data_IF_226323381229
#
_entry.id   IF_226323381229
#
_cell.length_a   1.000
_cell.length_b   1.000
_cell.length_c   1.000
_cell.angle_alpha   90.00
_cell.angle_beta   90.00
_cell.angle_gamma   90.00
#
_symmetry.space_group_name_H-M   'P 1'
#
loop_
_entity.id
_entity.type
_entity.pdbx_description
1 polymer ?
#
# COMPACT_ATOMS: atom_id res chain seq x y z
N UNK A 1 1.75 -10.91 24.26
CA UNK A 1 0.94 -10.14 23.23
C UNK A 1 0.33 -11.30 22.13
N UNK A 2 -1.07 -11.46 22.00
CA UNK A 2 -1.35 -11.95 20.16
C UNK A 2 -1.63 -10.90 19.82
N UNK A 3 -1.18 -10.62 18.12
CA UNK A 3 -2.17 -10.24 17.44
C UNK A 3 -3.06 -10.95 16.81
N UNK A 4 -4.31 -10.13 16.62
CA UNK A 4 -5.51 -10.84 16.13
C UNK A 4 -5.97 -9.89 15.36
N UNK A 5 -5.44 -8.89 14.77
CA UNK A 5 -5.81 -8.01 13.30
C UNK A 5 -5.21 -8.06 12.18
N UNK A 6 -5.16 -7.70 11.21
CA UNK A 6 -4.68 -7.66 9.64
C UNK A 6 -3.37 -6.66 9.67
N UNK A 7 -1.90 -7.35 9.74
CA UNK A 7 -1.14 -6.61 9.86
C UNK A 7 -0.96 -5.50 8.39
N UNK A 8 -0.80 -4.20 8.63
CA UNK A 8 -0.15 -3.24 8.04
C UNK A 8 0.76 -2.57 8.20
N UNK A 9 2.41 -2.05 7.19
CA UNK A 9 3.30 -1.59 7.52
C UNK A 9 3.48 -0.27 6.45
N UNK A 10 3.51 0.72 7.19
CA UNK A 10 4.06 1.50 6.90
C UNK A 10 5.61 2.51 6.48
N UNK A 11 5.79 2.16 5.48
CA UNK A 11 7.17 2.76 5.42
C UNK A 11 7.03 4.82 4.87
N UNK A 12 7.85 4.95 5.36
CA UNK A 12 8.01 6.34 5.51
C UNK A 12 9.34 6.71 3.59
N UNK A 13 8.88 8.01 3.25
CA UNK A 13 9.78 8.20 2.39
C UNK A 13 11.32 9.42 2.69
N UNK A 14 11.59 10.33 1.59
CA UNK A 14 12.81 10.84 1.91
C UNK A 14 12.84 11.09 3.40
N UNK A 15 13.77 11.22 4.37
CA UNK A 15 13.69 12.14 5.28
C UNK A 15 12.20 12.23 5.78
N UNK A 16 11.31 10.98 5.97
CA UNK A 16 10.14 11.26 6.11
C UNK A 16 10.46 9.92 8.08
N UNK A 17 9.57 10.68 8.78
CA UNK A 17 9.30 10.14 9.99
C UNK A 17 8.32 9.00 10.30
N UNK A 18 8.71 8.13 10.41
CA UNK A 18 7.25 7.11 10.52
C UNK A 18 6.44 7.55 11.84
N UNK A 19 6.10 8.72 11.90
CA UNK A 19 4.96 9.05 12.47
C UNK A 19 4.44 9.83 11.88
N UNK A 20 4.40 9.99 10.30
CA UNK A 20 3.34 10.10 9.21
C UNK A 20 2.48 9.04 9.07
N UNK A 21 2.65 7.76 9.62
CA UNK A 21 1.35 7.22 9.62
C UNK A 21 0.23 7.25 10.87
N UNK A 22 0.18 8.33 11.65
CA UNK A 22 -0.30 8.34 12.65
C UNK A 22 -1.69 8.90 12.32
N UNK A 23 -1.80 9.82 11.23
CA UNK A 23 -3.50 9.57 10.88
C UNK A 23 -4.69 8.27 10.38
N UNK A 24 -3.35 7.59 9.62
CA UNK A 24 -4.01 6.22 9.07
C UNK A 24 -4.56 5.69 10.28
N UNK A 25 -3.29 5.40 10.87
CA UNK A 25 -3.50 4.41 12.48
C UNK A 25 -4.56 4.74 13.32
N UNK A 26 -4.66 5.82 13.47
CA UNK A 26 -5.26 6.45 14.51
C UNK A 26 -6.92 6.16 14.06
N UNK A 27 -7.24 6.31 12.89
CA UNK A 27 -8.54 5.86 12.32
C UNK A 27 -8.84 4.71 12.29
N UNK A 28 -8.01 3.91 11.65
CA UNK A 28 -8.04 2.57 12.16
C UNK A 28 -7.91 2.10 13.59
N UNK A 29 -7.12 2.13 14.25
CA UNK A 29 -8.06 2.16 15.77
C UNK A 29 -9.35 2.26 16.42
N UNK A 30 -9.63 3.53 15.95
CA UNK A 30 -11.01 3.67 16.17
C UNK A 30 -12.09 3.18 15.71
N UNK A 31 -12.05 2.88 14.58
CA UNK A 31 -12.68 1.69 13.97
C UNK A 31 -12.52 0.27 15.07
N UNK A 32 -11.72 -0.07 14.68
CA UNK A 32 -11.48 -1.58 15.41
C UNK A 32 -12.23 -1.18 17.09
N UNK A 33 -11.80 -0.11 17.61
CA UNK A 33 -12.80 0.14 18.53
C UNK A 33 -13.97 0.08 18.82
N UNK A 34 -14.63 0.95 17.44
CA UNK A 34 -16.15 1.09 17.98
C UNK A 34 -16.73 -0.30 16.91
N UNK A 35 -16.09 -1.14 16.72
CA UNK A 35 -16.90 -2.28 16.47
C UNK A 35 -16.36 -3.76 17.34
N UNK A 36 -15.68 -3.60 18.27
CA UNK A 36 -15.31 -4.28 19.53
C UNK A 36 -14.10 -5.08 19.18
N UNK A 37 -12.93 -4.97 17.88
CA UNK A 37 -12.32 -5.24 17.41
C UNK A 37 -12.59 -6.54 16.45
N UNK A 38 -13.66 -7.02 16.15
CA UNK A 38 -13.58 -8.19 15.35
C UNK A 38 -13.31 -8.00 13.88
N UNK A 39 -12.76 -6.24 13.70
CA UNK A 39 -12.50 -5.99 12.53
C UNK A 39 -11.47 -4.99 12.14
N UNK A 40 -9.99 -5.18 12.73
CA UNK A 40 -9.30 -4.52 12.85
C UNK A 40 -7.84 -4.77 11.94
N UNK A 41 -7.33 -3.40 12.09
CA UNK A 41 -5.86 -3.59 11.58
C UNK A 41 -4.98 -3.43 13.01
N UNK A 42 -4.04 -3.76 12.74
CA UNK A 42 -2.81 -4.34 13.51
C UNK A 42 -1.57 -2.76 12.43
N UNK A 43 -1.28 -1.58 12.57
CA UNK A 43 -0.35 -0.89 12.03
C UNK A 43 1.10 -1.08 12.40
N UNK A 44 1.92 -1.32 11.89
CA UNK A 44 3.49 -1.24 11.59
C UNK A 44 4.12 0.04 11.23
N UNK A 45 5.39 0.54 11.33
CA UNK A 45 5.32 1.50 11.06
C UNK A 45 7.17 1.69 10.83
N UNK A 46 8.06 1.85 10.03
CA UNK A 46 9.36 1.56 9.77
C UNK A 46 10.27 2.75 9.99
N UNK A 47 10.95 2.94 10.78
CA UNK A 47 11.96 4.23 11.35
C UNK A 47 13.15 4.04 10.21
N UNK A 48 13.47 4.71 9.50
CA UNK A 48 14.59 4.99 8.66
C UNK A 48 15.50 5.69 9.70
N UNK A 49 15.51 6.20 10.31
CA UNK A 49 15.79 7.52 11.47
C UNK A 49 16.49 8.65 10.26
N UNK A 50 14.95 9.41 9.46
CA UNK A 50 15.38 10.36 9.12
C UNK A 50 16.55 10.33 7.73
N UNK A 51 16.91 9.39 7.18
CA UNK A 51 18.27 9.25 6.36
C UNK A 51 17.63 9.99 4.78
N UNK A 52 18.38 10.75 4.46
CA UNK A 52 18.39 11.51 3.30
C UNK A 52 18.46 10.80 2.30
N UNK A 53 17.24 9.67 2.25
CA UNK A 53 17.50 9.12 0.51
C UNK A 53 16.67 9.22 -0.39
N UNK A 54 16.31 10.58 -0.80
CA UNK A 54 16.32 11.22 -1.78
C UNK A 54 17.54 11.87 -2.45
N UNK A 55 18.91 12.30 -1.73
CA UNK A 55 19.56 12.65 -2.23
C UNK A 55 21.28 11.41 -2.79
N UNK A 56 20.66 10.23 -1.97
CA UNK A 56 21.71 9.04 -2.11
C UNK A 56 21.01 8.06 -2.26
N UNK A 57 21.65 7.33 -3.69
CA UNK A 57 20.82 6.20 -3.98
C UNK A 57 21.32 4.83 -2.90
N UNK A 58 22.79 5.02 -2.68
CA UNK A 58 23.90 4.27 -2.52
C UNK A 58 22.88 3.21 -0.67
N UNK A 59 22.07 3.94 0.03
CA UNK A 59 21.25 4.14 0.85
C UNK A 59 20.15 2.80 0.85
N UNK A 60 19.63 3.02 -0.54
CA UNK A 60 18.00 2.26 -1.10
C UNK A 60 18.04 0.94 -0.75
N UNK A 61 19.10 0.29 -1.41
CA UNK A 61 19.43 -1.44 -1.25
C UNK A 61 18.97 -1.66 0.55
N UNK A 62 19.59 -0.98 1.68
CA UNK A 62 20.04 -1.14 2.68
C UNK A 62 18.52 -0.88 3.02
N UNK A 63 17.89 0.14 2.76
CA UNK A 63 16.54 0.18 3.18
C UNK A 63 15.42 -0.45 2.82
N UNK A 64 15.44 -1.12 1.57
CA UNK A 64 15.27 -2.42 1.19
C UNK A 64 14.74 -3.60 2.01
N UNK A 65 16.53 -3.69 2.11
CA UNK A 65 16.50 -5.11 3.14
C UNK A 65 16.23 -4.98 4.87
N UNK A 66 16.08 -3.57 5.01
CA UNK A 66 15.59 -3.18 6.32
C UNK A 66 14.13 -3.93 6.53
N UNK A 67 13.42 -3.32 5.93
CA UNK A 67 12.02 -3.25 5.27
C UNK A 67 11.95 -5.01 4.65
N UNK A 68 12.31 -5.47 4.56
CA UNK A 68 12.59 -6.97 4.15
C UNK A 68 12.16 -8.05 5.54
N UNK A 69 13.37 -7.35 6.45
CA UNK A 69 13.38 -7.57 7.82
C UNK A 69 12.31 -7.87 8.75
N UNK A 70 12.04 -6.77 8.69
CA UNK A 70 10.56 -5.76 9.12
C UNK A 70 9.39 -6.76 8.84
N UNK A 71 9.34 -6.96 7.91
CA UNK A 71 8.16 -7.61 7.42
C UNK A 71 7.98 -9.49 7.98
N UNK A 72 9.31 -9.98 7.70
CA UNK A 72 9.53 -10.95 7.80
C UNK A 72 9.54 -11.18 9.78
N UNK A 73 9.85 -10.14 10.38
CA UNK A 73 9.62 -10.20 12.09
C UNK A 73 8.36 -10.19 12.21
N UNK A 74 7.49 -8.97 11.52
CA UNK A 74 5.93 -8.82 11.62
C UNK A 74 5.30 -10.43 11.60
N UNK A 75 5.75 -10.43 10.52
CA UNK A 75 4.88 -11.95 10.50
C UNK A 75 5.29 -13.16 11.15
N UNK A 76 6.17 -13.45 11.62
CA UNK A 76 6.68 -13.86 12.88
C UNK A 76 5.69 -13.90 14.16
N UNK A 77 5.25 -12.51 14.42
CA UNK A 77 4.42 -12.09 15.83
C UNK A 77 3.15 -13.01 15.69
N UNK A 78 2.70 -12.96 14.54
CA UNK A 78 1.45 -14.06 14.15
C UNK A 78 1.99 -15.75 13.96
N UNK A 79 2.88 -15.84 13.81
CA UNK A 79 3.08 -17.81 13.60
C UNK A 79 2.12 -18.42 14.72
N UNK A 80 1.39 -17.64 16.23
CA UNK A 80 0.80 -18.56 16.84
C UNK A 80 -0.41 -18.79 15.71
N UNK A 81 -0.74 -18.02 14.86
CA UNK A 81 -2.13 -18.46 14.45
C UNK A 81 -2.22 -19.70 13.11
N UNK A 82 -2.09 -20.86 14.04
CA UNK A 82 -2.11 -22.15 13.41
C UNK A 82 -2.91 -22.28 12.45
N UNK A 83 -3.91 -21.71 12.11
CA UNK A 83 -4.86 -21.71 11.09
C UNK A 83 -4.74 -21.27 9.72
N UNK A 84 -3.95 -20.05 9.26
CA UNK A 84 -4.13 -19.55 8.07
C UNK A 84 -3.16 -18.70 8.22
N UNK A 85 -2.16 -18.80 6.79
CA UNK A 85 -1.14 -17.97 6.79
C UNK A 85 -1.38 -16.42 6.31
N UNK A 86 -0.69 -15.70 7.18
CA UNK A 86 -1.35 -14.09 7.55
C UNK A 86 -0.39 -13.31 6.12
N UNK A 87 -1.17 -12.83 5.24
CA UNK A 87 -0.60 -11.59 4.67
C UNK A 87 -0.79 -10.29 5.06
N UNK A 88 0.42 -9.58 4.54
CA UNK A 88 0.65 -7.90 5.19
C UNK A 88 0.26 -7.24 3.70
N UNK A 89 -0.23 -5.90 4.31
CA UNK A 89 -0.46 -4.70 3.14
C UNK A 89 0.97 -3.69 3.65
N UNK A 90 1.38 -3.48 2.42
CA UNK A 90 2.48 -1.98 2.27
C UNK A 90 1.82 -0.89 1.75
N UNK A 91 2.17 -0.17 3.32
CA UNK A 91 1.88 1.60 2.51
C UNK A 91 3.11 2.61 2.06
N UNK A 92 3.85 3.01 1.26
CA UNK A 92 4.57 3.60 1.04
C UNK A 92 4.16 4.90 0.54
N UNK A 93 4.61 5.78 1.34
CA UNK A 93 4.68 7.67 0.84
C UNK A 93 5.98 7.38 0.22
N UNK A 94 6.05 8.40 -0.98
CA UNK A 94 7.09 8.95 -1.41
C UNK A 94 7.89 7.73 -2.11
N UNK A 95 9.62 8.24 -1.47
CA UNK A 95 10.27 6.66 -1.90
C UNK A 95 9.72 5.70 -1.12
N UNK A 96 9.16 5.42 0.12
CA UNK A 96 8.50 4.48 0.87
C UNK A 96 7.52 3.76 -0.49
N UNK A 97 6.84 4.01 -1.39
CA UNK A 97 6.39 3.87 -2.07
C UNK A 97 7.52 2.46 -3.40
N UNK A 98 8.45 3.23 -3.85
CA UNK A 98 9.44 2.63 -4.35
C UNK A 98 10.38 1.33 -3.90
N UNK A 99 10.05 1.54 -2.18
CA UNK A 99 11.08 0.40 -1.54
C UNK A 99 10.22 -0.64 -1.02
N UNK A 100 8.84 -0.39 -1.32
CA UNK A 100 7.81 -1.09 -0.95
C UNK A 100 7.56 -2.03 -2.34
N UNK A 101 7.67 -1.84 -3.57
CA UNK A 101 7.59 -1.88 -5.26
C UNK A 101 9.20 -3.07 -4.70
N UNK A 102 10.30 -2.63 -4.11
CA UNK A 102 11.38 -3.58 -4.03
C UNK A 102 11.01 -4.51 -3.75
N UNK A 103 10.85 -4.22 -2.39
CA UNK A 103 10.57 -5.36 -1.30
C UNK A 103 9.68 -6.93 -1.76
N UNK A 104 8.77 -6.08 -2.83
CA UNK A 104 7.59 -7.06 -3.38
C UNK A 104 8.72 -7.98 -4.03
N UNK A 105 9.74 -7.78 -4.83
CA UNK A 105 10.57 -8.60 -5.69
C UNK A 105 11.63 -9.43 -4.91
N UNK A 106 12.10 -8.95 -3.61
CA UNK A 106 13.20 -9.43 -3.53
C UNK A 106 12.72 -10.38 -2.25
N UNK A 107 13.84 -11.73 -2.01
CA UNK A 107 13.56 -12.89 -1.31
C UNK A 107 12.47 -13.64 -0.92
N UNK A 108 11.94 -13.48 -2.38
CA UNK A 108 10.29 -14.72 -2.05
C UNK A 108 9.41 -13.97 -1.60
N UNK A 109 9.29 -12.56 -1.44
CA UNK A 109 8.05 -11.82 -0.32
C UNK A 109 7.16 -11.91 -0.82
N UNK A 110 6.45 -11.94 -2.41
CA UNK A 110 5.52 -11.93 -2.84
C UNK A 110 4.47 -12.32 -2.54
N UNK A 111 4.60 -14.06 -2.03
CA UNK A 111 3.89 -14.70 -1.84
C UNK A 111 2.63 -13.97 -0.19
N UNK A 112 3.75 -13.48 0.44
CA UNK A 112 2.95 -12.74 1.94
C UNK A 112 2.27 -11.43 1.68
N UNK A 113 3.07 -10.68 0.54
CA UNK A 113 2.53 -9.09 0.35
C UNK A 113 0.94 -9.39 -0.71
N UNK A 114 -0.20 -8.98 -0.19
CA UNK A 114 -1.49 -9.13 -0.09
C UNK A 114 -1.77 -7.45 -0.89
N UNK A 115 -1.48 -6.22 -0.64
CA UNK A 115 -1.35 -4.68 -1.52
C UNK A 115 -0.41 -4.31 -1.05
N UNK A 116 0.04 -3.31 -1.97
CA UNK A 116 0.94 -2.68 -1.91
C UNK A 116 0.12 -1.30 -2.53
N UNK A 117 0.00 -0.08 -1.34
CA UNK A 117 -0.53 1.05 -1.85
C UNK A 117 0.54 2.21 -2.07
N UNK A 118 1.35 2.84 -2.82
CA UNK A 118 2.01 3.97 -3.10
C UNK A 118 1.28 5.62 -3.02
N UNK A 119 1.66 5.88 -2.20
CA UNK A 119 1.09 7.62 -2.47
C UNK A 119 2.07 8.53 -2.36
N UNK A 120 1.98 9.37 -3.66
CA UNK A 120 2.63 10.36 -3.49
C UNK A 120 4.16 9.87 -4.41
N UNK A 121 4.42 8.63 -4.38
CA UNK A 121 5.54 8.00 -4.86
C UNK A 121 5.71 7.95 -6.21
N UNK A 122 7.04 8.25 -6.68
CA UNK A 122 8.23 8.73 -7.93
C UNK A 122 8.09 7.03 -8.79
N UNK A 123 7.23 5.88 -8.50
CA UNK A 123 7.41 4.66 -9.17
C UNK A 123 8.30 4.04 -10.26
N UNK A 124 7.88 4.40 -11.28
CA UNK A 124 8.54 4.12 -12.75
C UNK A 124 9.76 5.45 -12.84
N UNK A 125 9.53 5.90 -12.51
CA UNK A 125 11.10 7.32 -12.69
C UNK A 125 10.86 8.27 -11.37
N UNK A 126 11.80 8.08 -11.01
CA UNK A 126 12.62 8.87 -9.79
C UNK A 126 12.45 10.55 -9.60
N UNK A 127 11.99 11.35 -9.01
CA UNK A 127 11.79 12.94 -9.54
C UNK A 127 13.24 13.33 -9.61
N UNK A 128 13.94 12.80 -9.06
CA UNK A 128 15.65 13.69 -9.19
C UNK A 128 16.32 12.12 -9.12
N UNK A 129 17.43 11.96 -10.20
CA UNK A 129 18.32 11.08 -10.59
C UNK A 129 20.04 11.85 -10.36
N UNK A 130 20.33 11.36 -9.27
CA UNK A 130 21.40 12.30 -8.66
C UNK A 130 22.72 11.67 -9.02
N UNK A 131 22.92 10.67 -8.81
CA UNK A 131 23.86 9.60 -8.93
C UNK A 131 23.33 8.31 -9.31
N UNK A 132 24.53 7.46 -10.05
CA UNK A 132 24.36 6.25 -10.93
C UNK A 132 23.84 5.19 -9.86
N UNK A 133 23.80 5.34 -8.45
CA UNK A 133 23.16 3.89 -7.61
C UNK A 133 21.94 4.24 -7.93
N UNK A 134 21.11 5.34 -7.49
CA UNK A 134 19.55 5.70 -7.57
C UNK A 134 19.06 4.78 -9.12
N UNK A 135 19.67 5.34 -10.32
CA UNK A 135 19.16 5.13 -11.58
C UNK A 135 19.50 3.45 -11.99
N UNK A 136 20.48 2.96 -11.34
CA UNK A 136 20.42 1.34 -11.36
C UNK A 136 19.68 0.88 -10.37
N UNK A 137 18.99 1.67 -9.18
CA UNK A 137 18.36 0.75 -8.27
C UNK A 137 16.79 0.76 -9.19
N UNK A 138 16.07 2.04 -9.89
CA UNK A 138 15.30 1.72 -10.63
C UNK A 138 15.08 1.09 -11.61
N UNK A 139 16.37 1.44 -12.21
CA UNK A 139 16.39 -0.26 -13.59
C UNK A 139 16.19 -1.41 -13.09
N UNK A 140 16.75 -1.87 -11.55
CA UNK A 140 16.92 -3.11 -11.46
C UNK A 140 15.22 -3.75 -10.95
N UNK A 141 14.28 -2.76 -10.05
CA UNK A 141 12.95 -2.83 -9.80
C UNK A 141 12.27 -3.41 -11.45
N UNK A 142 12.45 -2.58 -12.14
CA UNK A 142 11.95 -2.13 -13.13
C UNK A 142 12.31 -3.55 -13.78
N UNK A 143 13.33 -4.15 -14.70
CA UNK A 143 13.49 -5.19 -14.43
C UNK A 143 13.40 -6.48 -13.88
N UNK A 144 12.85 -6.39 -12.70
CA UNK A 144 12.53 -7.38 -11.74
C UNK A 144 10.78 -7.40 -12.07
N UNK A 145 10.46 -6.31 -11.87
CA UNK A 145 9.25 -6.08 -11.92
C UNK A 145 8.56 -7.07 -13.49
N UNK A 146 8.86 -6.53 -14.41
CA UNK A 146 9.24 -6.88 -16.32
C UNK A 146 8.83 -8.33 -16.03
N UNK A 147 9.92 -9.01 -15.73
CA UNK A 147 10.66 -10.14 -15.79
C UNK A 147 9.00 -11.00 -14.77
N UNK A 148 8.59 -10.80 -13.76
CA UNK A 148 7.87 -11.40 -12.57
C UNK A 148 6.55 -10.82 -12.73
N UNK A 149 5.68 -9.96 -13.43
CA UNK A 149 4.43 -9.50 -13.77
C UNK A 149 3.92 -9.14 -14.97
N UNK A 150 2.68 -9.74 -15.31
CA UNK A 150 2.27 -9.54 -16.49
C UNK A 150 1.22 -8.31 -16.47
N UNK A 151 2.23 -7.44 -17.58
CA UNK A 151 1.33 -6.24 -18.23
C UNK A 151 -0.19 -6.16 -18.54
N UNK A 152 -0.93 -5.27 -18.22
CA UNK A 152 -2.25 -5.47 -18.52
C UNK A 152 -2.45 -5.21 -19.96
N UNK A 153 -1.81 -4.41 -20.81
CA UNK A 153 -1.50 -4.58 -22.01
C UNK A 153 -1.12 -5.63 -23.04
N UNK A 154 -0.69 -6.82 -22.55
CA UNK A 154 -0.20 -7.55 -23.36
C UNK A 154 -0.85 -9.49 -23.16
N UNK A 155 -2.60 -9.15 -22.91
CA UNK A 155 -3.06 -9.78 -22.64
C UNK A 155 -4.12 -10.83 -23.30
N UNK A 156 -3.72 -10.81 -24.48
CA UNK A 156 -3.95 -11.79 -25.03
C UNK A 156 -3.36 -13.28 -25.69
N UNK A 157 -2.31 -13.83 -24.56
CA UNK A 157 -2.29 -15.48 -24.88
C UNK A 157 -2.04 -15.77 -23.18
N UNK A 158 -2.27 -16.77 -23.15
CA UNK A 158 -2.33 -18.11 -22.03
C UNK A 158 -1.42 -17.96 -21.16
N UNK A 159 -1.19 -17.14 -20.27
CA UNK A 159 -0.07 -16.71 -19.78
C UNK A 159 0.38 -17.55 -18.21
N UNK A 160 1.11 -18.61 -18.02
CA UNK A 160 1.38 -18.90 -16.35
C UNK A 160 1.70 -17.68 -15.76
N UNK A 161 0.42 -17.99 -14.70
CA UNK A 161 0.60 -17.09 -13.42
C UNK A 161 2.32 -16.71 -12.93
N UNK A 162 2.79 -15.21 -12.87
CA UNK A 162 3.84 -14.90 -12.86
C UNK A 162 3.72 -14.58 -11.05
N UNK A 163 5.08 -14.51 -10.50
CA UNK A 163 5.18 -14.67 -8.71
C UNK A 163 4.59 -13.25 -8.19
N UNK A 164 4.30 -12.08 -9.08
CA UNK A 164 4.04 -10.90 -8.77
C UNK A 164 2.56 -10.59 -8.32
N UNK A 165 1.90 -11.61 -10.01
CA UNK A 165 0.02 -11.07 -10.66
C UNK A 165 -0.38 -10.99 -9.38
N UNK A 166 -0.72 -11.78 -8.20
CA UNK A 166 -0.98 -11.57 -6.93
C UNK A 166 -1.14 -10.66 -6.13
N UNK A 167 -0.20 -9.54 -6.44
CA UNK A 167 -0.22 -8.51 -5.68
C UNK A 167 -1.45 -7.44 -6.24
N UNK A 168 -1.77 -6.95 -5.23
CA UNK A 168 -2.85 -6.14 -5.65
C UNK A 168 -1.59 -4.39 -5.93
N UNK A 169 -1.40 -3.58 -6.84
CA UNK A 169 -0.41 -2.66 -7.01
C UNK A 169 -0.85 -1.68 -7.27
N UNK A 170 -1.61 -0.43 -6.31
CA UNK A 170 -2.54 0.74 -6.24
C UNK A 170 -1.07 2.03 -6.28
N UNK A 171 -1.90 2.64 -6.95
CA UNK A 171 -1.04 3.89 -6.88
C UNK A 171 -1.68 5.21 -7.05
N UNK A 172 -1.24 6.44 -6.29
CA UNK A 172 -2.24 7.24 -5.72
C UNK A 172 -1.59 8.59 -5.40
N UNK A 173 -1.72 9.23 -6.44
CA UNK A 173 -0.93 10.93 -6.21
C UNK A 173 -1.65 11.93 -5.79
N UNK A 174 -0.99 13.17 -4.98
CA UNK A 174 -1.48 13.71 -4.43
C UNK A 174 -2.10 15.30 -5.10
N UNK A 175 -2.00 15.22 -6.56
CA UNK A 175 -2.53 16.48 -7.93
C UNK A 175 -1.40 17.13 -7.68
N UNK A 176 -1.74 18.82 -8.22
CA UNK A 176 -1.81 19.39 -8.42
C UNK A 176 -0.77 20.47 -7.40
N UNK A 177 -1.15 19.82 -6.14
CA UNK A 177 0.05 20.38 -4.84
C UNK A 177 0.98 19.49 -4.22
N UNK A 178 0.77 18.82 -4.86
CA UNK A 178 2.42 18.13 -4.77
C UNK A 178 3.35 18.45 -5.79
N UNK A 179 4.27 19.39 -4.96
CA UNK A 179 4.90 19.84 -6.14
C UNK A 179 6.15 18.83 -6.07
N UNK A 180 6.58 17.70 -5.25
CA UNK A 180 8.00 17.56 -5.13
C UNK A 180 7.56 16.06 -6.20
N UNK A 181 6.58 15.43 -6.25
CA UNK A 181 6.38 14.53 -6.77
C UNK A 181 5.04 14.90 -7.87
N UNK A 182 5.49 14.94 -9.35
CA UNK A 182 4.54 15.34 -10.11
C UNK A 182 3.19 14.25 -10.69
N UNK A 183 2.46 14.41 -11.50
CA UNK A 183 1.27 13.61 -11.26
C UNK A 183 1.85 12.42 -12.40
N UNK A 184 2.58 13.02 -13.52
CA UNK A 184 3.26 11.76 -14.16
C UNK A 184 3.92 11.03 -13.54
N UNK A 185 4.61 11.45 -12.43
CA UNK A 185 5.85 10.08 -11.62
C UNK A 185 5.15 9.43 -10.45
N UNK A 186 3.36 9.65 -10.73
CA UNK A 186 2.58 8.53 -9.54
C UNK A 186 2.53 8.05 -9.69
N UNK A 187 2.41 7.50 -11.73
CA UNK A 187 1.13 6.81 -12.03
C UNK A 187 2.69 5.75 -12.50
N UNK A 188 2.08 4.61 -12.63
CA UNK A 188 2.91 3.01 -12.92
C UNK A 188 2.93 1.83 -13.81
N UNK A 189 3.49 1.65 -15.07
CA UNK A 189 2.93 0.53 -15.76
C UNK A 189 2.61 -0.62 -15.29
N UNK A 190 2.71 -1.04 -14.24
CA UNK A 190 2.49 -2.28 -13.37
C UNK A 190 1.38 -1.64 -12.24
N UNK A 191 0.83 -0.59 -12.33
CA UNK A 191 -0.03 -0.53 -11.35
C UNK A 191 -1.53 -1.21 -12.34
N UNK A 192 -2.14 -1.64 -10.99
CA UNK A 192 -3.64 -2.08 -11.17
C UNK A 192 -4.59 -1.37 -11.27
N UNK A 193 -3.90 -0.31 -10.54
CA UNK A 193 -5.48 1.39 -10.27
C UNK A 193 -4.56 2.05 -9.87
N UNK A 194 -4.76 3.42 -10.89
CA UNK A 194 -3.99 4.84 -10.57
C UNK A 194 -4.79 5.43 -10.11
N UNK A 195 -4.74 6.37 -9.16
CA UNK A 195 -6.00 7.44 -9.06
C UNK A 195 -5.41 8.75 -8.54
N UNK A 196 -6.23 9.87 -8.40
CA UNK A 196 -5.89 10.78 -8.19
C UNK A 196 -6.45 12.11 -6.87
N UNK A 197 -5.97 12.17 -5.70
CA UNK A 197 -6.75 12.25 -4.46
C UNK A 197 -8.15 13.13 -4.61
N UNK A 198 -7.77 14.18 -6.11
CA UNK A 198 -8.54 15.17 -6.55
C UNK A 198 -9.97 14.47 -7.48
N UNK A 199 -9.38 13.31 -7.87
CA UNK A 199 -10.02 12.85 -8.33
C UNK A 199 -11.02 11.27 -7.42
N UNK A 200 -10.20 10.95 -6.10
CA UNK A 200 -11.21 10.21 -5.37
C UNK A 200 -12.40 10.73 -5.18
N UNK A 201 -13.88 10.08 -4.71
CA UNK A 201 -15.31 10.14 -4.41
C UNK A 201 -15.11 10.32 -2.81
N UNK A 202 -15.55 11.64 -2.73
CA UNK A 202 -15.30 12.06 -1.50
C UNK A 202 -14.38 12.62 -0.62
N UNK A 203 -12.92 13.19 -1.77
CA UNK A 203 -11.45 13.86 -1.60
C UNK A 203 -11.66 14.86 -2.01
N UNK A 204 -12.17 15.25 -3.55
CA UNK A 204 -12.36 16.32 -4.28
C UNK A 204 -11.22 17.09 -3.73
N UNK A 205 -9.67 17.25 -3.58
CA UNK A 205 -9.17 17.94 -3.39
C UNK A 205 -7.66 17.07 -3.76
N UNK A 206 -6.73 18.35 -4.15
CA UNK A 206 -5.16 18.12 -4.06
C UNK A 206 -4.64 18.09 -2.53
N UNK A 207 -3.77 17.22 -2.42
CA UNK A 207 -3.10 17.07 -1.48
C UNK A 207 -1.66 17.74 -1.49
N UNK A 208 -0.65 18.31 -0.88
CA UNK A 208 0.85 18.77 -0.79
C UNK A 208 1.34 17.49 -0.62
N UNK A 209 2.73 17.28 -0.97
CA UNK A 209 3.31 15.95 -0.89
C UNK A 209 3.53 15.51 0.20
N UNK A 210 3.65 16.56 1.91
CA UNK A 210 3.58 15.54 3.03
C UNK A 210 1.92 15.95 3.54
N UNK A 211 1.47 16.49 3.15
CA UNK A 211 0.35 16.29 3.88
C UNK A 211 -0.99 15.24 3.29
N UNK A 212 -0.44 14.83 1.87
CA UNK A 212 -1.87 13.28 1.08
C UNK A 212 -1.25 12.51 2.76
N UNK A 213 -0.79 12.49 3.28
CA UNK A 213 -1.20 11.28 4.61
C UNK A 213 -1.80 11.56 5.63
N UNK A 214 -2.21 12.60 5.76
CA UNK A 214 -2.75 13.52 6.97
C UNK A 214 -4.41 14.38 6.57
N UNK A 215 -4.35 14.25 5.22
CA UNK A 215 -5.34 14.49 3.93
C UNK A 215 -7.01 13.84 5.00
N UNK A 216 -7.64 14.45 6.22
CA UNK A 216 -8.49 13.39 6.85
C UNK A 216 -9.21 12.67 5.79
N UNK A 217 -9.90 13.38 4.58
CA UNK A 217 -10.59 12.67 3.70
C UNK A 217 -10.48 11.47 3.15
N UNK A 218 -8.44 11.56 2.76
CA UNK A 218 -8.45 10.54 1.77
C UNK A 218 -8.04 9.30 3.14
N UNK A 219 -7.73 9.98 4.54
CA UNK A 219 -7.07 8.99 5.23
C UNK A 219 -8.47 7.90 5.34
N UNK A 220 -9.35 8.65 5.72
CA UNK A 220 -10.51 7.89 5.93
C UNK A 220 -11.02 7.31 4.90
N UNK A 221 -10.92 7.20 3.59
CA UNK A 221 -11.40 6.45 2.09
C UNK A 221 -10.16 5.03 2.10
N UNK A 222 -8.96 5.82 2.44
CA UNK A 222 -7.93 4.45 2.63
C UNK A 222 -8.09 3.47 3.62
N UNK A 223 -8.68 3.98 4.60
CA UNK A 223 -9.23 3.08 6.03
C UNK A 223 -10.19 2.29 5.85
N UNK A 224 -11.46 3.07 4.81
CA UNK A 224 -12.44 2.18 4.23
C UNK A 224 -12.10 1.40 3.34
N UNK A 225 -11.31 1.69 2.20
CA UNK A 225 -10.44 0.27 1.80
C UNK A 225 -10.23 -0.55 2.27
N UNK A 226 -9.21 -0.21 3.27
CA UNK A 226 -8.79 -1.42 4.03
C UNK A 226 -9.60 -2.73 4.99
N UNK A 227 -10.23 -1.52 5.55
CA UNK A 227 -11.53 -2.64 5.90
C UNK A 227 -12.13 -3.14 5.07
N UNK A 228 -12.41 -2.69 3.84
CA UNK A 228 -13.29 -3.54 3.02
C UNK A 228 -12.80 -4.86 2.51
N UNK A 229 -11.08 -4.81 2.58
CA UNK A 229 -10.47 -6.08 2.24
C UNK A 229 -10.32 -6.80 3.50
N UNK A 230 -10.60 -6.62 4.77
CA UNK A 230 -10.27 -7.72 5.96
C UNK A 230 -11.87 -8.64 5.90
N UNK A 231 -11.53 -9.97 5.72
CA UNK A 231 -12.35 -11.07 6.16
C UNK A 231 -11.69 -11.60 7.39
N UNK A 232 -12.70 -12.80 7.86
CA UNK A 232 -12.52 -13.52 9.15
C UNK A 232 -11.87 -14.49 9.13
N UNK A 233 -10.86 -15.44 9.73
CA UNK A 233 -10.82 -16.62 9.65
C UNK A 233 -11.71 -17.49 11.17
N UNK A 234 -11.74 -18.83 11.19
CA UNK A 234 -12.13 -19.73 11.92
C UNK A 234 -12.43 -19.05 13.23
N UNK A 235 -11.31 -18.41 14.23
CA UNK A 235 -11.08 -18.05 15.02
C UNK A 235 -11.83 -16.60 15.43
N UNK A 236 -11.95 -15.95 14.48
CA UNK A 236 -12.15 -14.76 14.32
C UNK A 236 -11.05 -13.69 14.65
N UNK A 237 -10.28 -13.83 13.85
CA UNK A 237 -8.81 -13.27 13.71
C UNK A 237 -9.06 -12.55 12.21
N UNK A 238 -8.99 -11.35 12.45
CA UNK A 238 -8.59 -10.38 10.93
C UNK A 238 -7.55 -10.69 9.90
N UNK A 239 -7.63 -11.26 8.59
CA UNK A 239 -6.87 -11.25 7.71
C UNK A 239 -7.06 -10.82 6.30
N UNK A 240 -6.09 -10.50 5.27
CA UNK A 240 -6.70 -9.71 3.95
C UNK A 240 -7.34 -11.05 3.26
N UNK A 241 -8.30 -10.62 2.33
CA UNK A 241 -9.13 -11.50 1.40
C UNK A 241 -8.00 -11.57 0.39
N UNK A 242 -7.61 -13.40 -0.14
CA UNK A 242 -6.12 -13.67 -0.80
C UNK A 242 -6.80 -13.15 -2.08
N UNK A 243 -7.99 -13.34 -2.72
CA UNK A 243 -8.54 -13.33 -4.12
C UNK A 243 -8.14 -11.54 -4.10
N UNK A 244 -7.35 -11.60 -5.78
CA UNK A 244 -7.32 -10.46 -5.78
C UNK A 244 -8.09 -9.67 -6.94
N UNK A 245 -8.99 -9.84 -7.51
CA UNK A 245 -9.91 -9.70 -8.16
C UNK A 245 -11.42 -8.80 -7.12
N UNK A 246 -11.44 -9.61 -6.20
CA UNK A 246 -12.62 -9.01 -4.96
C UNK A 246 -11.66 -7.37 -4.12
N UNK A 247 -10.18 -7.44 -4.22
CA UNK A 247 -9.76 -6.62 -3.87
C UNK A 247 -9.72 -5.22 -4.65
N UNK A 248 -9.27 -5.79 -5.68
CA UNK A 248 -9.59 -4.55 -7.71
C UNK A 248 -11.14 -4.02 -7.59
N UNK A 249 -11.62 -5.23 -7.44
CA UNK A 249 -13.01 -4.49 -7.34
C UNK A 249 -13.41 -3.44 -6.48
N UNK A 250 -13.12 -3.91 -5.05
CA UNK A 250 -13.63 -2.90 -3.91
C UNK A 250 -12.16 -1.73 -4.02
N UNK A 251 -11.33 -1.74 -4.39
CA UNK A 251 -10.62 -0.53 -5.03
C UNK A 251 -11.40 0.43 -5.75
N UNK A 252 -11.48 0.08 -7.04
CA UNK A 252 -12.37 0.62 -8.07
C UNK A 252 -13.52 1.60 -7.58
N UNK A 253 -14.41 0.67 -6.75
CA UNK A 253 -15.63 1.28 -5.67
C UNK A 253 -15.13 2.37 -4.92
N UNK A 254 -13.72 2.16 -4.47
CA UNK A 254 -13.41 3.58 -3.21
C UNK A 254 -12.33 4.57 -3.86
N UNK A 255 -11.78 3.93 -5.25
CA UNK A 255 -11.13 5.20 -5.55
C UNK A 255 -11.44 5.68 -6.72
N UNK A 256 -12.49 5.67 -7.45
CA UNK A 256 -12.45 5.57 -8.76
C UNK A 256 -14.03 5.58 -8.73
N UNK A 257 -15.21 5.29 -7.66
CA UNK A 257 -16.46 5.78 -7.89
C UNK A 257 -17.25 4.92 -8.28
N UNK A 258 -16.73 3.18 -8.76
CA UNK A 258 -17.76 2.27 -9.56
C UNK A 258 -18.67 2.00 -8.91
N UNK A 259 -19.10 1.41 -9.78
CA UNK A 259 -20.76 0.98 -8.92
C UNK A 259 -20.63 0.03 -8.04
N UNK A 260 -21.29 -0.07 -6.82
CA UNK A 260 -21.41 -0.60 -5.53
C UNK A 260 -22.33 -2.23 -6.42
N UNK A 261 -21.15 -2.70 -6.48
CA UNK A 261 -21.66 -4.33 -6.98
C UNK A 261 -21.99 -5.31 -5.02
N UNK A 262 -23.77 -4.58 -5.11
CA UNK A 262 -24.65 -5.18 -3.90
C UNK A 262 -26.14 -5.00 -4.22
N UNK A 263 -26.89 -6.06 -4.64
CA UNK A 263 -28.16 -6.05 -4.51
C UNK A 263 -28.92 -5.41 -2.64
N UNK A 264 -29.99 -5.06 -2.54
CA UNK A 264 -30.31 -4.29 -1.82
C UNK A 264 -30.27 -4.93 -0.38
N UNK A 265 -29.40 -4.28 0.32
CA UNK A 265 -29.93 -4.73 2.03
C UNK A 265 -29.79 -2.89 2.43
N UNK A 266 -31.17 -2.29 2.66
CA UNK A 266 -31.02 -1.03 3.70
C UNK A 266 -30.40 -1.02 4.88
N UNK A 267 -30.19 -0.16 5.41
CA UNK A 267 -29.82 0.06 6.84
C UNK A 267 -28.27 -0.09 7.10
N UNK A 268 -27.60 0.49 7.84
CA UNK A 268 -27.82 2.02 8.85
C UNK A 268 -27.00 2.54 8.15
N UNK A 269 -27.17 4.34 8.02
CA UNK A 269 -26.54 5.33 7.78
C UNK A 269 -25.67 5.65 8.97
N UNK A 270 -24.91 5.20 9.58
CA UNK A 270 -23.94 5.47 10.83
C UNK A 270 -22.93 6.90 10.12
N UNK A 271 -24.13 8.20 9.91
CA UNK A 271 -23.34 9.54 9.87
C UNK A 271 -21.98 9.56 10.99
N UNK A 272 -21.09 9.84 9.84
CA UNK A 272 -19.47 10.42 10.24
C UNK A 272 -19.64 11.76 10.61
N UNK A 273 -20.13 12.30 11.94
CA UNK A 273 -19.52 13.55 12.52
C UNK A 273 -18.37 13.05 13.34
#
# INVERSE_FOLDING_TARGET
>A
MDFTGAPVLFIPGNGGSYKQARSLASVALRKGIDNGWRNHLDFFTVDFNEEYSGLYGGILNNQVEYVTICVRRILKLYERRVTVPVSIVLIGHSLGGKIAQAVASTYNLSSVINTIIAISAPIDNPVLSLDHYYKNFYLAIQEQWTANRTLRIESTHQKSQKSLDQILFLTIGGGIRDTLVEESLSSSVFGDLHAMTHNIPNVWQSADHLCVVWCLQFVLVVNRFLHSIIDLDKKSNSKFIANKEIRLTKAYQFFMGGPSSGAGKKNQMTLFC
#
